data_IF_535162203426
#
_entry.id   IF_535162203426
#
_cell.length_a   1.000
_cell.length_b   1.000
_cell.length_c   1.000
_cell.angle_alpha   90.00
_cell.angle_beta   90.00
_cell.angle_gamma   90.00
#
_symmetry.space_group_name_H-M   'P 1'
#
loop_
_entity.id
_entity.type
_entity.pdbx_description
1 polymer ?
#
# COMPACT_ATOMS: atom_id res chain seq x y z
N UNK A 1 8.37 -11.36 -21.41
CA UNK A 1 8.10 -11.51 -21.17
C UNK A 1 7.99 -10.80 -20.24
N UNK A 2 7.35 -10.73 -20.19
CA UNK A 2 7.30 -10.31 -19.97
C UNK A 2 7.05 -9.44 -19.12
N UNK A 3 7.33 -9.22 -19.25
CA UNK A 3 7.12 -8.60 -18.35
C UNK A 3 6.39 -7.52 -17.92
N UNK A 4 6.38 -8.11 -18.07
CA UNK A 4 5.50 -6.39 -18.08
C UNK A 4 4.45 -6.62 -17.16
N UNK A 5 3.34 -7.19 -16.83
CA UNK A 5 2.29 -6.95 -16.10
C UNK A 5 2.77 -7.88 -14.94
N UNK A 6 4.56 -7.76 -14.51
CA UNK A 6 5.00 -8.24 -13.34
C UNK A 6 5.39 -6.77 -12.67
N UNK A 7 4.81 -5.68 -12.83
CA UNK A 7 4.84 -4.70 -12.53
C UNK A 7 4.41 -4.37 -11.32
N UNK A 8 2.75 -5.17 -11.02
CA UNK A 8 1.76 -4.89 -9.70
C UNK A 8 1.57 -6.16 -9.72
N UNK A 9 1.05 -6.30 -8.27
CA UNK A 9 0.04 -7.34 -7.76
C UNK A 9 -0.89 -6.89 -7.08
N UNK A 10 -2.20 -7.47 -7.50
CA UNK A 10 -2.97 -7.23 -6.98
C UNK A 10 -3.42 -7.44 -5.36
N UNK A 11 -4.25 -6.33 -4.78
CA UNK A 11 -3.84 -6.03 -3.44
C UNK A 11 -4.96 -7.76 -2.72
N UNK A 12 -6.45 -7.62 -3.04
CA UNK A 12 -6.66 -8.95 -2.82
C UNK A 12 -6.10 -10.39 -2.43
N UNK A 13 -4.51 -10.41 -3.27
CA UNK A 13 -3.78 -11.53 -3.17
C UNK A 13 -3.01 -11.27 -2.10
N UNK A 14 -2.67 -9.73 -1.74
CA UNK A 14 -1.72 -10.01 -0.50
C UNK A 14 -2.59 -9.85 0.92
N UNK A 15 -3.95 -9.62 0.90
CA UNK A 15 -4.64 -9.49 2.03
C UNK A 15 -5.27 -10.71 1.81
N UNK A 16 -5.66 -11.58 1.32
CA UNK A 16 -6.01 -13.42 1.69
C UNK A 16 -4.86 -14.30 1.52
N UNK A 17 -3.56 -13.62 1.94
CA UNK A 17 -2.32 -15.00 1.98
C UNK A 17 -1.12 -13.84 2.04
N UNK A 18 -1.69 -13.62 3.25
CA UNK A 18 -0.31 -12.55 3.57
C UNK A 18 0.89 -13.43 3.72
N UNK A 19 0.88 -14.50 4.40
CA UNK A 19 2.51 -15.22 4.70
C UNK A 19 3.07 -15.32 3.71
N UNK A 20 2.40 -15.47 2.41
CA UNK A 20 2.84 -15.55 0.97
C UNK A 20 3.74 -14.36 1.24
N UNK A 21 3.27 -13.28 0.87
CA UNK A 21 4.12 -11.76 0.41
C UNK A 21 4.57 -11.47 1.97
N UNK A 22 4.67 -11.49 3.09
CA UNK A 22 5.72 -11.42 4.37
C UNK A 22 6.69 -10.98 3.93
N UNK A 23 7.24 -9.42 4.29
CA UNK A 23 8.64 -9.25 4.11
C UNK A 23 9.42 -9.40 2.45
N UNK A 24 8.02 -9.39 1.70
CA UNK A 24 8.30 -9.21 0.25
C UNK A 24 7.84 -7.89 -0.19
N UNK A 25 8.80 -7.29 -1.34
CA UNK A 25 8.27 -6.18 -1.73
C UNK A 25 7.60 -5.93 -3.16
N UNK A 26 6.27 -5.47 -2.89
CA UNK A 26 5.30 -5.35 -3.85
C UNK A 26 5.22 -3.97 -4.67
N UNK A 27 4.72 -4.40 -5.52
CA UNK A 27 4.07 -2.79 -5.70
C UNK A 27 2.19 -2.76 -6.44
N UNK A 28 1.85 -2.23 -5.82
CA UNK A 28 0.34 -2.42 -5.89
C UNK A 28 -0.09 -0.87 -6.86
N UNK A 29 -1.32 -1.17 -7.03
CA UNK A 29 -1.72 0.12 -8.44
C UNK A 29 -3.56 0.11 -8.04
N UNK A 30 -3.98 1.42 -7.44
CA UNK A 30 -5.36 1.69 -6.87
C UNK A 30 -5.46 3.06 -6.24
N UNK A 31 -6.84 3.41 -6.15
CA UNK A 31 -7.23 4.57 -5.70
C UNK A 31 -7.04 4.68 -3.91
N UNK A 32 -6.83 6.52 -3.36
CA UNK A 32 -6.91 6.72 -2.20
C UNK A 32 -8.27 6.28 -1.41
N UNK A 33 -8.47 5.97 -0.84
CA UNK A 33 -9.84 6.07 -0.18
C UNK A 33 -9.76 6.08 1.34
N UNK A 34 -8.58 6.21 1.98
CA UNK A 34 -8.85 6.98 3.46
C UNK A 34 -7.33 7.85 3.59
N UNK A 35 -7.33 8.46 4.09
CA UNK A 35 -6.04 8.89 4.76
C UNK A 35 -6.28 9.21 6.09
N UNK A 36 -5.06 8.96 6.61
CA UNK A 36 -4.44 8.74 8.33
C UNK A 36 -3.82 9.71 8.77
N UNK A 37 -3.60 10.66 9.19
CA UNK A 37 -2.02 11.80 9.59
C UNK A 37 -2.11 12.10 8.07
N UNK A 38 -1.15 13.30 8.50
CA UNK A 38 -0.47 13.92 7.46
C UNK A 38 0.65 14.71 7.09
N UNK A 39 1.27 15.31 6.99
CA UNK A 39 2.75 15.73 6.73
C UNK A 39 3.33 14.56 6.03
N UNK A 40 4.88 14.10 7.09
CA UNK A 40 5.98 13.36 6.37
C UNK A 40 5.31 12.09 6.58
N UNK A 41 4.82 11.96 7.46
CA UNK A 41 4.59 10.08 7.76
C UNK A 41 2.95 10.23 7.80
N UNK A 42 2.71 9.33 7.61
CA UNK A 42 1.12 8.77 7.86
C UNK A 42 0.65 7.44 7.22
N UNK A 43 -0.75 6.80 7.41
CA UNK A 43 -1.12 5.99 6.77
C UNK A 43 -2.28 6.25 5.61
N UNK A 44 -2.07 6.22 4.74
CA UNK A 44 -3.31 5.98 3.67
C UNK A 44 -3.55 4.44 3.29
N UNK A 45 -4.96 4.34 2.69
CA UNK A 45 -5.64 3.07 2.34
C UNK A 45 -5.74 3.42 1.09
N UNK A 46 -5.22 2.22 -0.07
CA UNK A 46 -5.13 1.90 -1.47
C UNK A 46 -6.36 0.99 -1.72
N UNK A 47 -7.12 1.30 -2.58
CA UNK A 47 -8.31 -0.08 -2.97
C UNK A 47 -8.25 -0.37 -4.23
N UNK A 48 -8.20 -1.42 -5.13
CA UNK A 48 -8.05 -1.91 -6.30
C UNK A 48 -9.68 -2.97 -6.40
N UNK A 49 -9.68 -3.25 -7.51
CA UNK A 49 -11.17 -4.10 -7.66
C UNK A 49 -10.88 -4.82 -7.20
N UNK A 50 -9.89 -5.89 -6.34
CA UNK A 50 -9.28 -7.04 -5.47
C UNK A 50 -9.82 -6.54 -3.60
N UNK A 51 -9.45 -5.71 -3.93
CA UNK A 51 -9.10 -5.22 -1.91
C UNK A 51 -8.71 -3.89 -1.66
N UNK A 52 -8.89 -3.68 -0.45
CA UNK A 52 -8.13 -2.55 0.35
C UNK A 52 -6.71 -2.93 1.17
N UNK A 53 -5.94 -1.98 1.32
CA UNK A 53 -4.18 -2.39 2.04
C UNK A 53 -3.89 -0.97 2.49
N UNK A 54 -3.73 -0.87 3.51
CA UNK A 54 -3.36 0.44 4.00
C UNK A 54 -1.76 0.60 4.02
N UNK A 55 -0.86 1.91 3.78
CA UNK A 55 0.49 1.92 3.48
C UNK A 55 0.75 3.08 4.56
N UNK A 56 1.96 2.76 4.91
CA UNK A 56 2.67 3.47 5.60
C UNK A 56 3.67 4.18 5.15
N UNK A 57 3.89 5.51 5.15
CA UNK A 57 4.45 6.31 4.84
C UNK A 57 5.20 6.95 5.29
N UNK A 58 6.62 6.86 5.28
CA UNK A 58 7.37 7.25 6.53
C UNK A 58 8.29 8.68 5.68
N UNK A 59 8.45 8.89 4.76
CA UNK A 59 9.09 9.94 4.52
C UNK A 59 8.71 10.56 2.94
N UNK A 60 7.63 10.17 1.94
CA UNK A 60 7.76 10.29 1.17
C UNK A 60 6.47 11.12 1.08
N UNK A 61 5.73 11.60 2.26
CA UNK A 61 4.45 12.85 2.48
C UNK A 61 2.72 11.59 1.86
N UNK A 62 1.77 11.84 2.24
CA UNK A 62 0.44 11.27 1.95
C UNK A 62 -0.30 12.16 0.67
N UNK A 63 -0.52 10.60 -0.25
CA UNK A 63 -1.35 11.23 -0.92
C UNK A 63 -2.75 11.62 -0.95
N UNK A 64 -2.97 12.21 -1.91
CA UNK A 64 -4.93 13.03 -1.82
C UNK A 64 -5.58 11.89 -1.87
N UNK A 65 -6.61 12.27 -1.10
CA UNK A 65 -7.89 11.18 -1.31
C UNK A 65 -7.95 11.23 -2.44
N UNK A 66 -8.98 10.23 -3.35
CA UNK A 66 -9.29 9.98 -4.58
C UNK A 66 -8.55 9.69 -5.67
N UNK A 67 -7.16 9.86 -5.45
CA UNK A 67 -6.04 10.29 -6.40
C UNK A 67 -6.24 8.46 -6.53
N UNK A 68 -4.84 8.57 -8.12
CA UNK A 68 -4.66 7.18 -8.29
C UNK A 68 -3.51 6.75 -7.41
N UNK A 69 -2.96 5.79 -7.13
CA UNK A 69 -1.76 5.60 -7.23
C UNK A 69 -0.60 4.32 -6.93
N UNK A 70 0.42 4.33 -7.42
CA UNK A 70 1.20 3.22 -7.62
C UNK A 70 2.05 3.06 -6.28
N UNK A 71 2.37 2.03 -5.52
CA UNK A 71 3.09 2.28 -4.57
C UNK A 71 3.80 1.20 -4.34
N UNK A 72 5.06 1.18 -3.66
CA UNK A 72 5.84 0.14 -3.72
C UNK A 72 6.58 0.17 -2.63
N UNK A 73 6.42 -1.36 -2.07
CA UNK A 73 7.12 -1.02 -0.91
C UNK A 73 7.21 -2.79 -0.20
N UNK A 74 7.28 -2.94 1.29
CA UNK A 74 7.41 -4.41 1.71
C UNK A 74 6.40 -4.43 2.32
N UNK A 75 5.95 -5.55 2.14
CA UNK A 75 4.08 -6.31 2.88
C UNK A 75 4.61 -6.29 4.64
N UNK A 76 4.19 -5.97 5.74
CA UNK A 76 4.64 -6.58 6.57
C UNK A 76 2.90 -6.52 7.45
N UNK A 77 2.84 -8.09 7.70
CA UNK A 77 1.30 -8.89 8.72
C UNK A 77 1.42 -7.58 9.68
N UNK A 78 0.24 -7.07 10.17
CA UNK A 78 -0.17 -7.18 11.52
C UNK A 78 0.82 -5.60 11.54
N UNK A 79 0.91 -4.99 11.13
CA UNK A 79 1.37 -3.01 11.10
C UNK A 79 1.00 -3.07 12.39
N UNK A 80 1.15 -1.71 13.16
CA UNK A 80 1.04 -1.42 14.46
C UNK A 80 1.54 -0.15 14.49
N UNK A 81 0.50 0.95 14.84
CA UNK A 81 1.28 2.47 14.32
C UNK A 81 0.04 3.25 15.56
N UNK A 82 0.64 3.76 16.14
CA UNK A 82 -0.11 4.95 16.63
C UNK A 82 -1.19 4.07 18.09
N UNK A 83 -0.70 2.90 18.26
CA UNK A 83 -1.42 1.86 19.57
C UNK A 83 -2.15 0.97 19.10
N UNK A 84 -2.63 1.29 17.71
CA UNK A 84 -3.10 0.51 16.49
C UNK A 84 -2.57 -0.57 15.96
N UNK A 85 -3.43 -1.63 15.41
CA UNK A 85 -2.91 -2.19 14.45
C UNK A 85 -4.00 -2.45 13.89
N UNK A 86 -3.21 -2.30 12.12
CA UNK A 86 -3.95 -2.05 10.69
C UNK A 86 -3.86 -3.35 9.87
N UNK A 87 -3.53 -4.28 10.78
CA UNK A 87 -3.78 -5.44 9.80
C UNK A 87 -2.63 -5.56 9.27
N UNK A 88 -2.53 -6.13 7.75
CA UNK A 88 -1.53 -6.45 7.22
C UNK A 88 -1.48 -5.14 5.65
N UNK A 89 -0.79 -4.59 5.65
CA UNK A 89 -0.07 -3.56 5.46
C UNK A 89 1.53 -3.47 4.96
N UNK A 90 1.32 -2.35 3.48
CA UNK A 90 2.76 -2.03 3.12
C UNK A 90 3.62 -1.05 3.47
N UNK A 91 4.45 -1.18 4.15
CA UNK A 91 5.58 -0.24 4.56
C UNK A 91 6.35 0.51 2.99
N UNK A 92 5.34 1.69 2.77
CA UNK A 92 5.92 2.41 1.59
C UNK A 92 7.53 2.64 1.47
N UNK A 93 8.26 2.24 0.19
CA UNK A 93 9.20 2.70 -0.14
C UNK A 93 9.24 3.73 -0.86
N UNK A 94 8.40 3.87 -1.96
CA UNK A 94 7.87 5.20 -2.39
C UNK A 94 6.47 4.96 -3.34
N UNK A 95 6.10 6.16 -4.14
CA UNK A 95 4.55 5.97 -4.39
C UNK A 95 4.27 7.19 -5.45
N UNK A 96 3.90 6.69 -6.84
CA UNK A 96 3.39 7.73 -7.66
C UNK A 96 2.35 8.25 -7.72
N UNK A 97 1.90 9.53 -8.18
CA UNK A 97 0.43 9.68 -8.70
C UNK A 97 0.61 9.59 -9.83
N UNK A 98 -1.03 8.81 -10.29
CA UNK A 98 -1.21 8.53 -12.00
C UNK A 98 -1.85 9.54 -12.19
N UNK A 99 -1.64 10.28 -13.13
CA UNK A 99 -2.74 11.22 -13.94
C UNK A 99 -3.37 10.66 -15.03
#
# INVERSE_FOLDING_TARGET
LLLSGCGTTKIGRIINDPTRYQNRNVTVEGRVTNVVGAFVSGLYQVEDDTGKIYVLSTHSGVPNKDVRVQVSGNVTPGLNVMGKTWGTAIRERDHKVKY
#
